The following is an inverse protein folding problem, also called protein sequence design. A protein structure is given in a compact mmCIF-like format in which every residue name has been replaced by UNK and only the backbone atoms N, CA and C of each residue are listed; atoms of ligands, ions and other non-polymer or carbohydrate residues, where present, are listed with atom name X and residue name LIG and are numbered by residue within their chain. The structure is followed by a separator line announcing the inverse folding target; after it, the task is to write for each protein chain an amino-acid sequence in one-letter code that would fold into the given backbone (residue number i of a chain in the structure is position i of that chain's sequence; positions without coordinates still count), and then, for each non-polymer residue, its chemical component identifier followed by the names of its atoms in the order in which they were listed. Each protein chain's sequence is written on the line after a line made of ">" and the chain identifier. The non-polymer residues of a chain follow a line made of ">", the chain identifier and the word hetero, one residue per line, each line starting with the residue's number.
data_IF_089943005203
#
_entry.id   IF_089943005203
#
_cell.length_a   1.000
_cell.length_b   1.000
_cell.length_c   1.000
_cell.angle_alpha   90.00
_cell.angle_beta   90.00
_cell.angle_gamma   90.00
#
_symmetry.space_group_name_H-M   'P 1'
#
loop_
_entity.id
_entity.type
_entity.pdbx_description
1 polymer ?
#
# COMPACT_ATOMS: atom_id res chain seq x y z
N UNK A 1 -38.12 -16.30 49.67
CA UNK A 1 -38.55 -14.89 50.54
C UNK A 1 -38.92 -14.16 49.32
N UNK A 2 -39.54 -13.04 48.94
CA UNK A 2 -40.63 -12.59 47.67
C UNK A 2 -39.14 -11.52 47.11
N UNK A 3 -39.41 -10.59 46.04
CA UNK A 3 -38.60 -10.39 44.90
C UNK A 3 -38.43 -9.29 44.77
N UNK A 4 -38.40 -8.75 43.17
CA UNK A 4 -38.56 -7.20 42.60
C UNK A 4 -36.83 -6.58 42.85
N UNK A 5 -36.19 -5.98 41.64
CA UNK A 5 -37.04 -5.63 40.53
C UNK A 5 -36.01 -5.62 39.32
N UNK A 6 -36.60 -5.13 38.27
CA UNK A 6 -35.79 -5.18 36.66
C UNK A 6 -35.11 -3.94 36.22
N UNK A 7 -33.96 -4.21 35.50
CA UNK A 7 -33.97 -3.44 34.16
C UNK A 7 -34.16 -2.03 33.77
N UNK A 8 -32.83 -1.45 33.86
CA UNK A 8 -32.98 -0.54 32.25
C UNK A 8 -31.82 0.27 31.95
N UNK A 9 -31.34 -0.03 30.73
CA UNK A 9 -30.73 1.09 29.87
C UNK A 9 -30.67 2.15 29.69
N UNK A 10 -29.90 3.25 30.24
CA UNK A 10 -30.05 4.64 30.03
C UNK A 10 -29.07 5.03 28.45
N UNK A 11 -29.60 5.07 27.70
CA UNK A 11 -29.39 5.79 26.52
C UNK A 11 -28.62 7.32 26.93
N UNK A 12 -28.32 8.28 26.65
CA UNK A 12 -27.83 9.77 26.69
C UNK A 12 -28.43 10.08 25.34
N UNK A 13 -29.09 11.19 24.95
CA UNK A 13 -29.60 11.88 24.80
C UNK A 13 -29.10 13.03 24.31
N UNK A 14 -28.31 13.82 23.80
CA UNK A 14 -27.70 15.14 23.91
C UNK A 14 -28.91 15.65 23.03
N UNK A 15 -29.81 16.78 23.99
CA UNK A 15 -30.44 17.89 23.53
C UNK A 15 -29.92 18.77 22.54
N UNK A 16 -29.63 19.68 21.84
CA UNK A 16 -29.52 20.78 21.39
C UNK A 16 -29.56 22.35 21.91
N UNK A 17 -28.83 22.72 22.51
CA UNK A 17 -29.08 24.20 23.00
C UNK A 17 -28.38 25.23 21.96
N UNK A 18 -29.01 25.87 21.32
CA UNK A 18 -28.89 27.39 20.52
C UNK A 18 -28.04 28.36 21.62
N UNK A 19 -27.20 28.56 20.84
CA UNK A 19 -25.93 29.57 21.17
C UNK A 19 -25.84 30.59 20.52
N UNK A 20 -26.15 31.89 21.20
CA UNK A 20 -27.04 33.47 20.26
C UNK A 20 -25.23 33.83 19.54
N UNK A 21 -25.72 34.54 18.31
CA UNK A 21 -25.02 35.06 17.71
C UNK A 21 -24.18 36.11 18.44
N UNK A 22 -22.39 36.32 18.58
CA UNK A 22 -21.49 37.21 18.62
C UNK A 22 -21.16 37.93 17.68
N UNK A 23 -20.76 39.08 17.38
CA UNK A 23 -20.70 40.15 16.32
C UNK A 23 -19.65 39.55 15.56
N UNK A 24 -19.16 40.12 14.22
CA UNK A 24 -17.79 39.49 13.84
C UNK A 24 -17.54 41.50 13.55
N UNK A 25 -16.05 41.35 14.20
CA UNK A 25 -15.58 42.97 13.48
C UNK A 25 -14.24 42.64 12.10
N UNK A 26 -14.46 43.24 11.28
CA UNK A 26 -13.87 43.65 9.89
C UNK A 26 -12.36 42.95 10.21
N UNK A 27 -11.57 42.01 9.59
CA UNK A 27 -9.78 41.87 10.01
C UNK A 27 -9.55 43.06 8.71
N UNK A 28 -8.23 44.13 9.31
CA UNK A 28 -7.62 45.20 8.80
C UNK A 28 -6.90 44.04 7.21
N UNK A 29 -6.21 45.02 6.25
CA UNK A 29 -5.88 44.18 4.85
C UNK A 29 -4.42 43.86 5.21
N UNK A 30 -4.35 42.90 4.43
CA UNK A 30 -2.62 42.20 5.08
C UNK A 30 -2.09 42.86 3.88
N UNK A 31 -0.85 43.67 4.57
CA UNK A 31 0.18 44.29 3.40
C UNK A 31 0.79 43.42 2.78
N UNK A 32 0.95 43.32 1.38
CA UNK A 32 2.19 43.18 0.48
C UNK A 32 3.14 42.87 0.90
N UNK A 33 4.09 41.63 0.82
CA UNK A 33 4.72 41.19 0.95
C UNK A 33 6.13 41.87 -0.02
N UNK A 34 7.22 42.17 0.32
CA UNK A 34 8.19 42.54 -0.79
C UNK A 34 8.92 41.20 -1.88
N UNK A 35 8.97 41.49 -2.96
CA UNK A 35 9.68 40.39 -3.67
C UNK A 35 11.50 40.44 -3.84
N UNK A 36 11.21 39.16 -3.29
CA UNK A 36 12.65 38.85 -3.21
C UNK A 36 13.41 38.70 -4.72
N UNK A 37 14.97 38.81 -5.07
CA UNK A 37 15.15 38.25 -5.97
C UNK A 37 15.97 37.50 -6.06
N UNK A 38 15.78 37.01 -7.29
CA UNK A 38 16.52 34.94 -7.20
C UNK A 38 18.30 35.24 -6.46
N UNK A 39 18.68 33.99 -6.30
CA UNK A 39 19.94 33.70 -5.49
C UNK A 39 20.78 33.31 -6.75
N UNK A 40 22.23 33.28 -6.95
CA UNK A 40 22.74 33.25 -8.00
C UNK A 40 23.11 31.63 -7.80
N UNK A 41 22.88 31.04 -8.85
CA UNK A 41 23.43 29.27 -9.14
C UNK A 41 25.02 28.92 -8.53
N UNK A 42 25.39 28.33 -8.08
CA UNK A 42 26.48 27.66 -7.78
C UNK A 42 26.80 26.68 -9.08
N UNK A 43 28.86 27.19 -9.45
CA UNK A 43 29.28 26.85 -10.81
C UNK A 43 29.89 25.69 -9.94
N UNK A 44 29.69 24.22 -11.30
CA UNK A 44 30.18 23.16 -11.09
C UNK A 44 32.02 22.99 -11.11
N UNK A 45 32.41 22.55 -10.36
CA UNK A 45 34.10 22.20 -10.48
C UNK A 45 34.64 21.02 -11.57
N UNK A 46 35.44 21.45 -12.55
CA UNK A 46 36.40 21.01 -13.26
C UNK A 46 36.85 19.87 -12.72
N UNK A 47 37.02 18.62 -12.82
CA UNK A 47 37.82 18.17 -12.74
C UNK A 47 38.36 16.97 -13.88
N UNK A 48 39.96 17.19 -13.91
CA UNK A 48 40.55 16.51 -15.14
C UNK A 48 40.95 15.18 -15.54
N UNK A 49 40.76 14.54 -16.51
CA UNK A 49 41.03 13.47 -16.50
C UNK A 49 42.26 12.96 -16.65
N UNK A 50 42.32 11.57 -15.97
CA UNK A 50 43.26 10.60 -16.30
C UNK A 50 43.23 9.46 -16.55
N UNK A 51 43.85 8.98 -18.05
CA UNK A 51 43.24 7.38 -19.16
C UNK A 51 44.13 6.91 -17.51
N UNK A 52 44.03 5.86 -17.45
CA UNK A 52 44.82 4.20 -17.07
C UNK A 52 43.91 3.17 -17.89
N UNK A 53 44.33 3.06 -18.83
CA UNK A 53 43.73 1.31 -19.34
C UNK A 53 44.70 0.26 -19.13
N UNK A 54 43.94 -1.02 -18.53
CA UNK A 54 44.45 -1.83 -18.36
C UNK A 54 43.62 -3.46 -18.81
N UNK A 55 43.88 -3.91 -19.38
CA UNK A 55 42.90 -5.13 -20.03
C UNK A 55 42.96 -6.39 -19.43
N UNK A 56 41.71 -6.97 -19.08
CA UNK A 56 41.74 -8.62 -18.88
C UNK A 56 40.98 -8.88 -19.39
N UNK A 57 41.15 -9.73 -20.58
CA UNK A 57 40.49 -10.89 -21.23
C UNK A 57 40.97 -12.50 -20.40
N UNK A 58 40.17 -13.40 -20.71
CA UNK A 58 40.65 -14.44 -20.80
C UNK A 58 40.80 -15.52 -19.47
N UNK A 59 40.29 -16.31 -18.77
CA UNK A 59 40.76 -17.49 -18.51
C UNK A 59 41.07 -18.16 -17.37
N UNK A 60 40.70 -19.16 -16.25
CA UNK A 60 41.14 -20.01 -15.67
C UNK A 60 40.57 -21.39 -15.76
N UNK A 61 41.06 -22.61 -16.30
CA UNK A 61 40.59 -23.57 -15.32
C UNK A 61 41.28 -24.95 -14.85
N UNK A 62 40.94 -25.78 -14.73
CA UNK A 62 41.69 -26.68 -13.89
C UNK A 62 42.72 -26.71 -12.94
N UNK A 63 42.36 -27.69 -11.91
CA UNK A 63 42.74 -28.86 -11.09
C UNK A 63 44.83 -28.40 -10.55
N UNK A 64 44.71 -28.57 -9.58
CA UNK A 64 45.93 -29.16 -8.60
C UNK A 64 46.12 -29.50 -7.19
N UNK A 65 46.31 -31.14 -7.25
CA UNK A 65 45.95 -31.52 -5.47
C UNK A 65 47.41 -31.34 -4.81
N UNK A 66 47.15 -31.31 -3.75
CA UNK A 66 48.14 -31.48 -2.45
C UNK A 66 47.86 -32.02 -1.41
N UNK A 67 48.40 -33.14 -1.05
CA UNK A 67 48.40 -34.18 -0.03
C UNK A 67 48.90 -33.52 1.38
N UNK A 68 47.98 -34.17 2.43
CA UNK A 68 48.48 -34.04 4.08
C UNK A 68 47.95 -35.69 4.44
N UNK A 69 48.97 -36.24 5.03
CA UNK A 69 48.87 -37.47 5.59
C UNK A 69 48.49 -37.55 7.09
N UNK A 70 47.61 -38.07 7.57
CA UNK A 70 47.81 -39.73 7.92
C UNK A 70 47.66 -39.87 9.47
N UNK A 71 46.50 -40.51 10.14
CA UNK A 71 46.67 -41.06 11.27
C UNK A 71 45.31 -42.31 10.45
N UNK A 72 45.85 -43.70 10.65
CA UNK A 72 45.66 -45.05 10.48
C UNK A 72 44.45 -45.22 12.23
N UNK A 73 43.19 -45.65 11.99
CA UNK A 73 42.66 -46.74 12.94
C UNK A 73 41.61 -47.22 11.95
N UNK A 74 41.72 -48.58 12.49
CA UNK A 74 41.48 -50.19 12.44
C UNK A 74 40.05 -50.17 11.80
N UNK A 75 39.36 -50.80 11.14
CA UNK A 75 38.06 -51.10 10.76
C UNK A 75 37.93 -52.83 11.81
N UNK A 76 36.65 -53.11 11.68
CA UNK A 76 36.19 -54.71 12.13
C UNK A 76 35.15 -54.59 11.30
N UNK A 77 34.79 -55.76 10.11
CA UNK A 77 33.62 -56.37 9.69
C UNK A 77 32.48 -55.97 9.74
N UNK A 78 31.81 -55.78 8.05
CA UNK A 78 30.47 -55.38 7.75
C UNK A 78 29.45 -56.43 8.66
N UNK A 79 28.46 -56.03 9.56
CA UNK A 79 26.88 -56.34 9.33
C UNK A 79 26.00 -55.81 8.64
N UNK A 80 25.64 -56.53 7.71
CA UNK A 80 24.16 -55.78 6.98
C UNK A 80 23.20 -55.82 8.55
N UNK A 81 22.69 -54.83 8.72
CA UNK A 81 21.38 -54.97 9.78
C UNK A 81 20.27 -53.84 8.96
N UNK A 82 19.57 -54.77 8.41
CA UNK A 82 18.02 -53.93 7.91
C UNK A 82 17.20 -53.14 8.80
N UNK A 83 17.38 -51.97 9.25
CA UNK A 83 16.32 -51.70 10.32
C UNK A 83 14.37 -51.18 9.36
N UNK A 84 13.73 -51.71 10.22
CA UNK A 84 12.66 -51.55 9.45
C UNK A 84 12.38 -49.92 9.39
N UNK A 85 11.73 -49.14 8.38
CA UNK A 85 11.08 -48.06 8.46
C UNK A 85 10.02 -47.57 9.14
N UNK A 86 9.83 -47.50 10.32
CA UNK A 86 8.89 -46.80 11.32
C UNK A 86 9.03 -45.44 11.22
N UNK A 87 8.38 -44.56 10.39
CA UNK A 87 7.45 -43.42 10.70
C UNK A 87 7.30 -42.77 12.41
N UNK A 88 7.76 -41.67 12.76
CA UNK A 88 6.94 -41.41 13.53
C UNK A 88 5.41 -40.74 12.86
N UNK A 89 4.51 -41.57 13.95
CA UNK A 89 3.07 -40.96 13.18
C UNK A 89 2.97 -39.52 14.71
N UNK A 90 3.72 -38.70 13.18
CA UNK A 90 3.16 -37.13 13.52
C UNK A 90 1.44 -36.95 13.89
N UNK A 91 1.43 -36.68 15.13
CA UNK A 91 -0.40 -36.31 15.19
C UNK A 91 -1.03 -35.85 14.60
N UNK A 92 -2.24 -36.35 13.80
CA UNK A 92 -3.23 -36.17 13.46
C UNK A 92 -3.25 -34.04 12.97
N UNK A 93 -3.17 -34.37 11.93
CA UNK A 93 -3.19 -32.89 11.10
C UNK A 93 -4.53 -32.64 11.54
N UNK A 94 -5.01 -31.93 12.33
CA UNK A 94 -6.39 -31.59 12.95
C UNK A 94 -7.38 -31.17 11.49
N UNK A 95 -8.22 -32.46 11.56
CA UNK A 95 -9.25 -32.24 10.06
C UNK A 95 -9.62 -31.11 9.83
N UNK A 96 -9.24 -30.26 9.18
CA UNK A 96 -9.96 -28.51 8.95
C UNK A 96 -11.35 -28.77 8.06
N UNK A 97 -12.54 -29.04 8.69
CA UNK A 97 -13.53 -30.08 7.99
C UNK A 97 -13.94 -28.98 7.03
N UNK A 98 -13.61 -29.67 5.78
CA UNK A 98 -13.74 -28.94 4.54
C UNK A 98 -15.22 -28.89 4.73
N UNK A 99 -16.08 -28.53 4.66
CA UNK A 99 -17.88 -28.66 5.44
C UNK A 99 -18.52 -27.51 5.29
N UNK A 100 -17.57 -26.06 5.86
CA UNK A 100 -18.38 -24.79 5.91
C UNK A 100 -18.27 -23.72 4.81
N UNK A 101 -19.20 -23.30 3.89
CA UNK A 101 -18.78 -22.99 2.47
C UNK A 101 -19.30 -21.08 3.58
N UNK A 102 -18.21 -20.70 4.05
CA UNK A 102 -18.27 -19.40 4.08
C UNK A 102 -18.71 -18.59 3.51
N UNK A 103 -20.21 -18.58 2.99
CA UNK A 103 -20.58 -17.11 2.10
C UNK A 103 -20.16 -15.90 2.79
N UNK A 104 -19.12 -15.05 2.24
CA UNK A 104 -19.49 -13.88 3.13
C UNK A 104 -20.85 -12.96 2.86
N UNK A 105 -21.54 -12.46 3.96
CA UNK A 105 -23.17 -12.23 3.61
C UNK A 105 -22.77 -10.66 2.78
N UNK A 106 -23.88 -10.36 2.27
CA UNK A 106 -24.25 -8.99 1.26
C UNK A 106 -23.86 -7.63 1.88
N UNK A 107 -23.52 -6.77 1.58
CA UNK A 107 -23.20 -5.58 2.58
C UNK A 107 -24.69 -4.88 2.57
N UNK A 108 -25.30 -4.47 4.14
CA UNK A 108 -26.41 -4.26 4.58
C UNK A 108 -25.90 -2.12 3.91
N UNK A 109 -27.28 -1.58 3.60
CA UNK A 109 -27.03 -0.36 3.11
C UNK A 109 -26.41 0.80 3.54
N UNK A 110 -26.43 0.51 5.30
CA UNK A 110 -25.15 1.26 5.88
C UNK A 110 -23.98 0.88 6.95
N UNK A 111 -24.17 0.22 5.49
CA UNK A 111 -22.33 -0.49 6.01
C UNK A 111 -21.54 -0.37 4.65
N UNK A 112 -20.43 0.23 5.33
CA UNK A 112 -19.03 0.14 4.55
C UNK A 112 -17.95 -1.10 4.89
N UNK A 113 -17.37 -1.30 3.90
CA UNK A 113 -16.78 -2.87 4.07
C UNK A 113 -14.78 -2.29 3.69
N UNK A 114 -13.92 -2.04 4.45
CA UNK A 114 -13.22 -2.24 4.31
C UNK A 114 -11.79 -3.82 4.14
N UNK A 115 -11.80 -4.25 3.20
CA UNK A 115 -11.04 -5.35 2.85
C UNK A 115 -9.85 -5.16 2.43
N UNK A 116 -8.67 -5.50 3.14
CA UNK A 116 -7.12 -5.38 2.67
C UNK A 116 -7.23 -6.83 1.97
N UNK A 117 -6.38 -7.01 0.73
CA UNK A 117 -6.37 -8.24 -0.24
C UNK A 117 -4.61 -8.72 -0.04
N UNK A 118 -3.92 -7.39 0.69
CA UNK A 118 -2.34 -7.87 0.68
C UNK A 118 -2.21 -6.38 1.08
N UNK A 119 -0.93 -6.47 2.02
CA UNK A 119 -0.25 -5.22 2.35
C UNK A 119 -0.24 -5.44 3.98
N UNK A 120 -1.24 -6.35 4.26
CA UNK A 120 -1.12 -6.37 6.17
C UNK A 120 -0.45 -7.63 6.49
N UNK A 121 0.29 -7.41 7.38
CA UNK A 121 1.31 -8.31 7.97
C UNK A 121 2.28 -9.27 7.12
N UNK A 122 2.48 -7.73 6.25
CA UNK A 122 3.86 -8.17 5.01
C UNK A 122 4.06 -6.65 4.34
N UNK A 123 5.29 -6.83 3.83
CA UNK A 123 6.11 -5.91 2.66
C UNK A 123 5.62 -5.76 1.36
N UNK A 124 5.00 -5.33 1.15
CA UNK A 124 3.97 -4.90 -0.36
C UNK A 124 3.03 -6.04 -0.89
N UNK A 125 2.64 -6.28 -1.87
CA UNK A 125 1.26 -6.78 -2.43
C UNK A 125 0.20 -5.83 -2.02
N UNK A 126 0.30 -4.37 -2.14
CA UNK A 126 -0.77 -3.71 -0.89
C UNK A 126 -2.18 -3.48 -2.67
N UNK A 127 -3.06 -3.99 -1.71
CA UNK A 127 -4.72 -4.06 -1.86
C UNK A 127 -5.56 -3.98 -1.55
N UNK A 128 -6.14 -2.32 -1.04
CA UNK A 128 -7.44 -2.44 -0.56
C UNK A 128 -8.68 -1.79 -0.91
N UNK A 129 -9.68 -2.80 -0.53
CA UNK A 129 -11.24 -2.79 -1.14
C UNK A 129 -11.76 -1.96 -0.08
N UNK A 130 -13.05 -0.73 -1.08
CA UNK A 130 -13.74 0.18 -0.27
C UNK A 130 -14.94 -0.85 -0.81
N UNK A 131 -16.41 -1.29 -0.60
CA UNK A 131 -17.03 -1.64 -0.29
C UNK A 131 -18.38 -0.84 -0.07
N UNK A 132 -19.25 -0.13 -0.41
CA UNK A 132 -20.78 0.02 -0.26
C UNK A 132 -22.08 -0.85 -1.06
N UNK A 133 -23.08 -0.69 -0.53
CA UNK A 133 -23.84 -1.73 -1.01
C UNK A 133 -24.31 -2.14 -2.52
N UNK A 134 -23.69 -1.00 -3.47
CA UNK A 134 -23.68 -1.20 -5.23
C UNK A 134 -22.40 -1.25 -5.45
N UNK A 135 -21.51 -0.70 -5.36
CA UNK A 135 -20.20 -0.16 -6.00
C UNK A 135 -18.62 -0.63 -4.82
N UNK A 136 -17.75 -0.82 -5.56
CA UNK A 136 -16.04 -1.38 -5.11
C UNK A 136 -15.77 -0.35 -5.87
N UNK A 137 -14.73 0.09 -4.59
CA UNK A 137 -13.49 0.95 -5.28
C UNK A 137 -12.42 0.51 -4.71
N UNK A 138 -11.49 0.20 -5.50
CA UNK A 138 -9.99 -0.66 -4.94
C UNK A 138 -8.82 0.20 -5.46
N UNK A 139 -8.17 0.38 -3.82
CA UNK A 139 -6.62 1.00 -3.68
C UNK A 139 -5.93 0.22 -3.71
N UNK A 140 -4.88 0.73 -4.74
CA UNK A 140 -3.76 0.14 -5.25
C UNK A 140 -3.67 -1.29 -6.11
N UNK A 141 -2.75 -2.09 -6.31
CA UNK A 141 -2.59 -3.60 -7.19
C UNK A 141 -1.34 -3.84 -6.87
N UNK A 142 -1.02 -3.75 -6.03
CA UNK A 142 0.70 -4.15 -6.06
C UNK A 142 0.86 -5.81 -5.96
N UNK A 143 2.33 -5.86 -6.42
CA UNK A 143 2.99 -6.92 -6.26
C UNK A 143 4.37 -7.38 -4.93
N UNK A 144 4.67 -8.55 -4.19
CA UNK A 144 5.54 -8.81 -3.84
C UNK A 144 6.40 -9.12 -4.37
N UNK A 145 8.07 -9.26 -4.07
CA UNK A 145 9.00 -10.09 -4.73
C UNK A 145 9.38 -11.60 -4.23
N UNK A 146 10.12 -12.09 -4.43
CA UNK A 146 9.99 -13.68 -3.55
C UNK A 146 10.99 -13.25 -2.56
N UNK A 147 11.08 -14.28 -1.89
CA UNK A 147 11.46 -14.54 -0.18
C UNK A 147 12.29 -15.94 -0.62
N UNK A 148 13.42 -15.97 0.43
CA UNK A 148 13.82 -17.61 0.12
C UNK A 148 13.17 -18.63 0.79
N UNK A 149 11.77 -18.33 1.31
CA UNK A 149 11.04 -19.75 1.39
C UNK A 149 9.94 -19.69 0.25
N UNK A 150 10.15 -18.77 -1.18
CA UNK A 150 9.39 -19.18 -2.45
C UNK A 150 10.48 -19.13 -3.22
N UNK A 151 11.11 -20.81 -3.64
CA UNK A 151 11.96 -20.82 -4.74
C UNK A 151 11.28 -21.25 -5.95
N UNK A 152 11.98 -20.83 -7.08
CA UNK A 152 11.47 -20.80 -8.38
C UNK A 152 9.90 -20.01 -8.53
N UNK A 153 9.54 -18.79 -7.67
CA UNK A 153 8.11 -18.32 -7.91
C UNK A 153 9.57 -16.37 -8.25
N UNK A 154 9.01 -15.58 -9.24
CA UNK A 154 9.66 -14.43 -9.32
C UNK A 154 8.58 -13.13 -8.24
N UNK A 155 7.26 -13.12 -8.28
CA UNK A 155 6.29 -12.57 -7.69
C UNK A 155 5.07 -13.07 -6.86
N UNK A 156 4.72 -12.28 -6.09
CA UNK A 156 3.41 -13.30 -5.56
C UNK A 156 2.43 -12.33 -5.49
N UNK A 157 1.16 -12.41 -6.03
CA UNK A 157 -0.07 -11.45 -6.00
C UNK A 157 -1.24 -11.63 -5.30
N UNK A 158 -2.12 -10.61 -4.97
CA UNK A 158 -3.13 -10.49 -4.23
C UNK A 158 -3.97 -11.22 -4.72
N UNK A 159 -5.00 -12.39 -3.89
CA UNK A 159 -5.72 -12.97 -3.98
C UNK A 159 -6.90 -11.88 -4.52
N UNK A 160 -7.45 -12.08 -5.62
CA UNK A 160 -8.58 -11.67 -6.75
C UNK A 160 -10.00 -11.78 -6.26
N UNK A 161 -10.15 -13.64 -6.15
CA UNK A 161 -11.44 -13.76 -5.93
C UNK A 161 -12.85 -13.24 -5.54
N UNK A 162 -12.21 -12.50 -4.46
CA UNK A 162 -13.19 -11.48 -4.08
C UNK A 162 -13.96 -10.75 -5.35
N UNK A 163 -12.98 -10.13 -5.83
CA UNK A 163 -13.46 -9.00 -6.97
C UNK A 163 -13.82 -9.65 -8.29
N UNK A 164 -13.36 -10.92 -8.66
CA UNK A 164 -13.81 -11.57 -9.55
C UNK A 164 -15.42 -12.01 -9.66
N UNK A 165 -16.02 -12.64 -8.39
CA UNK A 165 -17.45 -12.64 -8.56
C UNK A 165 -18.02 -11.67 -8.71
N UNK A 166 -17.31 -10.37 -8.29
CA UNK A 166 -18.07 -9.55 -8.27
C UNK A 166 -18.01 -8.27 -8.91
N UNK A 167 -17.27 -8.36 -9.82
CA UNK A 167 -16.59 -7.67 -10.65
C UNK A 167 -18.00 -6.06 -11.81
N UNK A 168 -19.10 -6.96 -11.94
CA UNK A 168 -19.92 -5.93 -11.74
C UNK A 168 -20.37 -4.47 -10.95
N UNK A 169 -19.96 -5.00 -9.34
CA UNK A 169 -20.11 -3.52 -8.63
C UNK A 169 -18.90 -2.71 -8.85
N UNK A 170 -17.14 -3.12 -9.06
CA UNK A 170 -16.30 -2.22 -9.47
C UNK A 170 -16.35 -1.10 -10.13
N UNK A 171 -16.26 -0.41 -9.63
CA UNK A 171 -16.28 1.26 -10.30
C UNK A 171 -14.95 2.17 -10.88
N UNK A 172 -14.00 1.53 -10.13
CA UNK A 172 -12.66 2.25 -10.28
C UNK A 172 -11.68 1.75 -9.92
N UNK A 173 -10.47 1.74 -9.75
CA UNK A 173 -9.36 1.50 -9.47
C UNK A 173 -8.45 3.12 -9.33
N UNK A 174 -7.94 3.27 -7.94
CA UNK A 174 -7.40 4.08 -7.49
C UNK A 174 -5.82 3.90 -7.29
N UNK A 175 -4.50 4.75 -8.04
CA UNK A 175 -3.36 3.90 -7.74
C UNK A 175 -2.67 5.12 -7.13
N UNK A 176 -2.46 5.08 -5.31
CA UNK A 176 -1.47 5.62 -4.73
C UNK A 176 -0.46 6.74 -5.83
N UNK A 177 0.88 5.85 -5.86
CA UNK A 177 1.75 5.88 -6.55
C UNK A 177 2.85 4.85 -7.10
N UNK A 178 3.72 5.55 -7.68
CA UNK A 178 4.23 4.41 -8.87
C UNK A 178 4.75 3.42 -8.73
N UNK A 179 5.00 3.08 -7.44
CA UNK A 179 5.78 1.50 -7.11
C UNK A 179 5.56 0.37 -6.96
N UNK A 180 6.14 -0.40 -7.44
CA UNK A 180 5.57 -1.68 -8.09
C UNK A 180 4.83 -2.43 -6.88
N UNK A 181 5.00 -2.43 -5.92
CA UNK A 181 4.70 -2.58 -4.63
C UNK A 181 3.08 -2.09 -4.52
N UNK A 182 2.50 -1.15 -5.46
CA UNK A 182 1.28 -0.70 -4.80
C UNK A 182 1.01 -0.90 -6.90
N UNK A 183 1.37 -0.87 -8.17
CA UNK A 183 1.30 -1.29 -9.36
C UNK A 183 1.20 -2.41 -9.78
N UNK A 184 2.54 -3.38 -9.42
CA UNK A 184 3.16 -4.65 -9.81
C UNK A 184 2.13 -5.81 -10.53
N UNK A 185 1.02 -6.04 -9.89
CA UNK A 185 -0.03 -6.73 -9.93
C UNK A 185 -1.18 -6.55 -11.09
N UNK A 186 -1.20 -5.02 -11.30
CA UNK A 186 -2.35 -4.46 -12.42
C UNK A 186 -2.38 -5.36 -13.12
N UNK A 187 -0.99 -5.25 -14.01
CA UNK A 187 -1.15 -6.11 -15.78
C UNK A 187 -1.67 -7.34 -15.09
N UNK A 188 -1.73 -8.39 -14.55
CA UNK A 188 -1.79 -9.86 -14.20
C UNK A 188 -3.31 -9.70 -13.71
N UNK A 189 -3.90 -8.99 -13.10
CA UNK A 189 -5.05 -9.25 -12.52
C UNK A 189 -6.21 -7.96 -13.41
N UNK A 190 -6.07 -6.83 -14.01
CA UNK A 190 -6.90 -6.21 -14.49
C UNK A 190 -8.02 -6.83 -15.28
N UNK A 191 -8.09 -7.58 -16.24
CA UNK A 191 -8.77 -8.69 -16.99
C UNK A 191 -9.79 -9.34 -15.93
N UNK A 192 -9.21 -9.92 -14.99
CA UNK A 192 -9.72 -10.91 -13.93
C UNK A 192 -11.13 -9.98 -13.14
N UNK A 193 -10.36 -8.46 -13.09
CA UNK A 193 -11.25 -7.78 -12.53
C UNK A 193 -12.20 -6.80 -13.13
N UNK A 194 -12.18 -7.08 -14.60
CA UNK A 194 -13.26 -6.49 -15.44
C UNK A 194 -12.74 -5.29 -16.06
N UNK A 195 -11.26 -5.02 -15.90
CA UNK A 195 -10.89 -3.60 -16.72
C UNK A 195 -11.45 -2.54 -16.24
N UNK A 196 -11.61 -1.87 -14.75
CA UNK A 196 -12.51 -0.75 -14.35
C UNK A 196 -12.20 0.09 -14.64
N UNK A 197 -12.08 1.40 -14.94
CA UNK A 197 -11.34 3.16 -15.09
C UNK A 197 -10.30 2.87 -14.52
N UNK A 198 -9.31 3.57 -14.40
CA UNK A 198 -7.81 3.90 -13.36
C UNK A 198 -7.80 5.18 -12.80
N UNK A 199 -8.04 5.62 -11.82
CA UNK A 199 -8.16 6.98 -11.59
C UNK A 199 -6.41 7.20 -10.93
N UNK A 200 -5.26 8.16 -11.37
CA UNK A 200 -4.02 8.11 -10.96
C UNK A 200 -3.42 9.20 -11.31
N UNK A 201 -1.96 9.81 -10.75
CA UNK A 201 -1.52 11.31 -11.11
C UNK A 201 -0.47 10.80 -12.53
N UNK A 202 -0.60 11.94 -13.36
CA UNK A 202 0.49 11.62 -14.57
C UNK A 202 1.64 10.49 -14.61
N UNK A 203 2.43 10.99 -13.49
CA UNK A 203 3.48 9.97 -13.59
C UNK A 203 3.55 8.29 -13.07
N UNK A 204 2.49 8.24 -12.22
CA UNK A 204 1.83 6.99 -12.01
C UNK A 204 1.13 6.09 -13.39
N UNK A 205 0.49 7.04 -14.27
CA UNK A 205 -0.26 6.40 -15.31
C UNK A 205 0.88 5.87 -16.32
N UNK A 206 2.15 7.04 -17.03
CA UNK A 206 3.09 6.23 -17.42
C UNK A 206 4.14 5.24 -16.99
N UNK A 207 4.15 4.83 -16.03
CA UNK A 207 4.79 3.51 -15.17
C UNK A 207 4.14 2.80 -15.77
N UNK A 208 2.61 2.95 -15.54
CA UNK A 208 1.57 2.05 -15.47
C UNK A 208 1.71 1.30 -17.23
N UNK A 209 1.71 2.16 -18.27
CA UNK A 209 1.68 2.27 -19.35
C UNK A 209 3.04 1.25 -19.84
N UNK A 210 4.46 1.96 -19.49
CA UNK A 210 5.34 1.16 -19.52
C UNK A 210 5.63 -0.42 -18.59
N UNK A 211 4.82 -0.54 -18.43
CA UNK A 211 4.91 -1.63 -17.41
C UNK A 211 3.49 -2.76 -18.29
N UNK A 212 2.86 -2.21 -18.36
CA UNK A 212 1.01 -2.61 -19.84
C UNK A 212 2.36 -2.93 -20.77
N UNK A 213 3.03 -2.67 -21.49
CA UNK A 213 3.56 -2.79 -22.78
C UNK A 213 4.47 -3.88 -22.71
N UNK A 214 4.67 -4.87 -21.73
CA UNK A 214 5.16 -6.09 -21.53
C UNK A 214 3.85 -7.24 -21.56
N UNK A 215 2.62 -6.32 -21.59
CA UNK A 215 1.75 -7.48 -21.42
C UNK A 215 0.68 -7.04 -22.88
N UNK A 216 1.54 -7.59 -24.25
CA UNK A 216 0.32 -6.71 -25.25
C UNK A 216 -0.85 -7.22 -25.92
N UNK A 217 -0.94 -8.40 -25.09
CA UNK A 217 -2.22 -8.75 -25.18
C UNK A 217 -3.60 -8.85 -24.34
N UNK A 218 -2.87 -7.62 -23.25
CA UNK A 218 -3.71 -7.38 -22.26
C UNK A 218 -4.26 -5.66 -23.27
N UNK A 219 -5.93 -5.59 -23.11
CA UNK A 219 -6.09 -4.24 -23.95
C UNK A 219 -5.49 -2.87 -22.74
N UNK A 220 -5.73 -1.77 -23.92
CA UNK A 220 -5.49 -0.44 -23.22
C UNK A 220 -6.23 -0.31 -21.90
N UNK A 221 -5.63 0.02 -20.75
CA UNK A 221 -5.66 0.50 -19.19
C UNK A 221 -6.51 2.00 -19.81
N UNK A 222 -7.68 1.95 -19.37
CA UNK A 222 -8.35 3.62 -18.95
C UNK A 222 -8.14 4.39 -17.99
N UNK A 223 -7.10 5.03 -18.20
CA UNK A 223 -6.61 6.21 -17.40
C UNK A 223 -7.01 7.33 -16.88
N UNK A 224 -7.88 7.32 -15.84
CA UNK A 224 -8.28 8.92 -15.77
C UNK A 224 -7.58 9.95 -14.58
N UNK A 225 -6.83 10.67 -15.27
CA UNK A 225 -5.90 11.36 -14.69
C UNK A 225 -6.25 12.42 -13.75
N UNK A 226 -5.83 12.14 -12.37
CA UNK A 226 -6.04 13.72 -11.43
C UNK A 226 -5.31 14.78 -11.17
N UNK A 227 -5.36 16.03 -11.24
CA UNK A 227 -4.71 16.86 -11.00
C UNK A 227 -5.08 17.65 -9.83
N UNK A 228 -4.02 17.93 -9.02
CA UNK A 228 -4.04 19.04 -7.98
C UNK A 228 -4.88 17.91 -6.93
N UNK A 229 -6.00 18.65 -5.80
CA UNK A 229 -6.69 18.39 -4.84
C UNK A 229 -8.43 17.85 -5.50
N UNK A 230 -8.46 17.35 -6.80
CA UNK A 230 -9.93 17.38 -7.60
C UNK A 230 -10.69 16.44 -6.68
N UNK A 231 -11.98 16.62 -6.38
CA UNK A 231 -12.84 15.78 -6.28
C UNK A 231 -13.69 15.02 -7.28
N UNK A 232 -14.05 13.75 -7.19
CA UNK A 232 -14.90 13.29 -8.80
C UNK A 232 -15.87 12.33 -8.05
N UNK A 233 -16.78 11.89 -8.28
CA UNK A 233 -17.93 11.18 -8.18
C UNK A 233 -17.90 9.30 -8.84
N UNK A 234 -17.34 8.46 -7.82
CA UNK A 234 -17.14 7.48 -8.15
C UNK A 234 -18.48 6.68 -7.84
N UNK A 235 -19.68 6.06 -8.90
CA UNK A 235 -20.32 5.19 -9.12
C UNK A 235 -21.55 6.41 -7.70
N UNK A 236 -21.30 6.18 -6.61
CA UNK A 236 -22.32 6.68 -5.41
C UNK A 236 -21.33 7.64 -4.56
N UNK A 237 -20.27 7.34 -4.68
CA UNK A 237 -19.40 7.94 -3.46
C UNK A 237 -18.32 8.84 -4.12
N UNK A 238 -18.30 10.32 -3.00
CA UNK A 238 -17.31 10.76 -3.41
C UNK A 238 -15.92 10.90 -3.03
N UNK A 239 -15.00 10.85 -4.03
CA UNK A 239 -13.76 11.02 -3.55
C UNK A 239 -12.60 12.11 -3.66
N UNK A 240 -12.14 12.63 -2.81
CA UNK A 240 -10.91 13.51 -3.03
C UNK A 240 -9.66 13.04 -2.91
N UNK A 241 -8.42 13.77 -3.41
CA UNK A 241 -7.39 13.81 -3.43
C UNK A 241 -6.56 14.86 -2.81
N UNK A 242 -5.04 14.46 -2.21
CA UNK A 242 -4.81 15.19 -1.57
C UNK A 242 -2.79 14.83 -2.33
N UNK A 243 -1.92 15.73 -1.67
CA UNK A 243 -0.61 15.36 -2.58
C UNK A 243 0.10 14.75 -0.77
N UNK A 244 0.56 14.26 -1.28
CA UNK A 244 1.58 13.05 -0.68
C UNK A 244 2.55 13.30 -0.57
N UNK A 245 3.95 13.45 0.39
CA UNK A 245 5.16 13.24 -0.14
C UNK A 245 5.34 12.01 0.43
N UNK A 246 6.46 11.25 -0.68
CA UNK A 246 7.40 9.89 -0.76
C UNK A 246 8.27 9.81 -1.51
N UNK A 247 9.25 8.68 -1.58
CA UNK A 247 9.88 8.36 -2.31
C UNK A 247 10.09 8.79 -3.77
N UNK A 248 8.69 8.61 -4.37
CA UNK A 248 8.18 8.87 -5.80
C UNK A 248 7.72 9.91 -5.71
N UNK A 249 8.00 10.95 -6.82
CA UNK A 249 6.87 12.11 -7.28
C UNK A 249 5.28 11.43 -7.41
N UNK A 250 4.30 12.58 -7.44
CA UNK A 250 3.14 12.15 -7.67
C UNK A 250 2.46 11.32 -6.91
N UNK A 251 2.73 11.71 -6.05
CA UNK A 251 2.30 10.48 -5.02
C UNK A 251 1.07 11.68 -4.46
N UNK A 252 0.00 10.63 -3.92
CA UNK A 252 -1.22 11.03 -3.84
C UNK A 252 -1.77 10.49 -2.98
N UNK A 253 -2.82 10.87 -1.71
CA UNK A 253 -3.74 10.64 -0.77
C UNK A 253 -5.10 10.21 -1.21
N UNK A 254 -5.78 9.82 -0.97
CA UNK A 254 -7.47 9.31 -1.02
C UNK A 254 -8.20 9.94 0.30
N UNK A 255 -9.31 10.41 -0.04
CA UNK A 255 -10.55 10.61 1.00
C UNK A 255 -11.60 9.96 0.40
N UNK A 256 -12.35 9.17 1.11
CA UNK A 256 -13.81 8.37 0.70
C UNK A 256 -14.35 9.12 1.18
N UNK A 257 -15.00 9.91 0.92
CA UNK A 257 -16.78 11.08 1.50
C UNK A 257 -17.62 10.07 2.07
N UNK A 258 -18.01 9.42 3.07
CA UNK A 258 -19.03 8.52 3.70
C UNK A 258 -20.26 9.36 4.45
N UNK A 259 -21.49 9.28 4.83
CA UNK A 259 -22.30 9.86 5.75
C UNK A 259 -21.99 9.95 6.64
N UNK A 260 -21.03 9.05 7.44
CA UNK A 260 -20.40 8.83 8.59
C UNK A 260 -19.09 9.56 9.04
N UNK A 261 -18.39 10.14 7.99
CA UNK A 261 -17.03 10.65 8.00
C UNK A 261 -16.40 10.50 6.67
N UNK A 262 -15.21 11.13 7.19
CA UNK A 262 -13.93 10.51 5.93
C UNK A 262 -13.25 9.32 5.95
N UNK A 263 -13.21 8.77 5.76
CA UNK A 263 -12.50 7.33 5.28
C UNK A 263 -10.68 7.99 4.17
N UNK A 264 -9.75 7.69 4.71
CA UNK A 264 -8.83 8.78 4.05
C UNK A 264 -7.57 7.43 4.13
N UNK A 265 -7.09 7.46 3.48
CA UNK A 265 -4.91 7.03 2.77
C UNK A 265 -4.35 8.04 2.67
N UNK A 266 -3.36 8.24 2.78
CA UNK A 266 -1.94 8.60 2.20
C UNK A 266 -1.48 8.04 1.49
N UNK A 267 -1.34 6.67 1.20
CA UNK A 267 -0.99 5.76 0.64
C UNK A 267 0.46 5.44 1.29
N UNK A 268 1.62 5.50 0.93
CA UNK A 268 2.84 5.18 1.88
C UNK A 268 3.04 7.16 1.72
N UNK A 269 4.18 7.22 2.84
CA UNK A 269 4.08 8.61 2.73
C UNK A 269 5.14 9.16 3.97
N UNK A 270 5.83 9.92 4.12
CA UNK A 270 7.25 10.36 4.68
C UNK A 270 6.05 11.68 5.12
N UNK A 271 6.84 12.57 6.19
CA UNK A 271 6.69 13.90 6.85
C UNK A 271 7.41 14.48 5.99
N UNK A 272 7.49 15.36 5.01
CA UNK A 272 9.10 16.43 5.33
C UNK A 272 8.78 17.52 6.73
N UNK A 273 10.21 17.82 6.45
CA UNK A 273 10.48 18.70 7.83
C UNK A 273 11.55 19.28 8.19
N UNK A 274 11.33 20.50 8.78
CA UNK A 274 13.08 21.37 9.25
C UNK A 274 12.78 21.13 10.67
N UNK A 275 13.89 20.80 11.36
CA UNK A 275 13.92 20.39 12.65
C UNK A 275 12.94 20.11 13.30
N UNK A 276 12.19 18.90 12.63
CA UNK A 276 10.83 18.36 13.35
C UNK A 276 9.79 19.21 13.29
N UNK A 277 9.38 20.45 12.22
CA UNK A 277 8.10 20.57 12.09
C UNK A 277 7.97 20.79 10.91
N UNK A 278 6.73 20.05 10.59
CA UNK A 278 6.52 19.80 9.08
C UNK A 278 6.64 21.40 8.09
N UNK A 279 7.05 21.36 7.01
CA UNK A 279 7.53 22.14 5.98
C UNK A 279 6.46 22.93 5.49
N UNK A 280 6.07 23.85 4.77
CA UNK A 280 4.67 24.77 4.58
C UNK A 280 4.33 23.69 3.65
N UNK A 281 4.77 23.30 3.03
CA UNK A 281 4.41 22.26 1.45
C UNK A 281 3.58 21.11 2.09
N UNK A 282 4.08 20.60 3.21
CA UNK A 282 3.88 19.87 3.68
C UNK A 282 2.48 19.84 4.71
N UNK A 283 2.08 21.03 5.53
CA UNK A 283 1.07 21.21 6.13
C UNK A 283 -0.29 21.65 4.84
N UNK A 284 0.49 22.33 3.92
CA UNK A 284 -0.71 22.65 2.53
C UNK A 284 -1.29 21.18 2.26
N UNK A 285 -0.29 20.32 2.36
CA UNK A 285 -0.97 18.51 1.53
C UNK A 285 -2.36 18.16 2.79
N UNK A 286 -2.04 18.29 4.12
CA UNK A 286 -3.14 18.20 5.24
C UNK A 286 -3.95 19.27 5.38
N UNK A 287 -3.79 20.40 5.57
CA UNK A 287 -4.57 21.28 5.86
C UNK A 287 -6.03 20.79 5.40
N UNK A 288 -6.58 20.30 3.92
CA UNK A 288 -7.89 19.98 3.78
C UNK A 288 -8.69 18.82 4.90
N UNK A 289 -7.96 18.34 5.90
CA UNK A 289 -8.47 17.26 7.19
C UNK A 289 -8.46 18.25 8.50
N UNK A 290 -8.06 19.54 8.29
CA UNK A 290 -8.33 20.27 9.76
C UNK A 290 -9.89 20.63 9.64
N UNK A 291 -10.22 20.37 11.04
CA UNK A 291 -11.65 20.54 11.37
C UNK A 291 -12.50 19.81 10.64
N UNK A 292 -12.28 18.48 9.93
CA UNK A 292 -13.10 17.57 9.08
C UNK A 292 -13.27 15.81 10.20
N UNK A 293 -14.60 15.95 9.98
CA UNK A 293 -14.96 14.60 10.91
C UNK A 293 -14.16 13.51 9.95
N UNK A 294 -13.17 13.02 10.10
CA UNK A 294 -12.57 12.03 9.84
C UNK A 294 -12.44 10.67 10.59
N UNK A 295 -13.24 9.72 10.42
CA UNK A 295 -13.73 8.66 10.58
C UNK A 295 -12.65 7.26 10.80
N UNK A 296 -11.61 7.08 9.22
CA UNK A 296 -10.62 6.48 9.88
C UNK A 296 -9.37 7.04 9.15
N UNK A 297 -8.23 7.09 9.33
CA UNK A 297 -7.12 7.02 8.99
C UNK A 297 -6.40 5.29 8.60
N UNK A 298 -6.25 4.72 7.17
CA UNK A 298 -4.99 3.82 6.81
C UNK A 298 -3.60 4.63 6.84
N UNK A 299 -3.48 4.24 8.22
CA UNK A 299 -1.86 4.44 7.83
C UNK A 299 -1.37 3.72 7.24
N UNK A 300 0.33 3.65 6.68
CA UNK A 300 1.33 3.07 6.40
C UNK A 300 1.91 2.51 7.48
N UNK A 301 2.76 1.65 7.65
CA UNK A 301 3.56 1.36 9.04
C UNK A 301 4.41 0.64 8.87
N UNK A 302 5.32 0.51 8.08
CA UNK A 302 6.73 0.07 7.15
C UNK A 302 7.71 0.34 8.39
N UNK A 303 7.52 1.90 8.74
CA UNK A 303 8.77 2.06 9.64
C UNK A 303 8.40 2.52 11.31
N UNK A 304 6.85 2.04 11.52
CA UNK A 304 6.85 2.20 12.75
C UNK A 304 7.74 1.97 14.38
N UNK A 305 8.53 0.81 13.95
CA UNK A 305 9.42 0.50 15.14
C UNK A 305 10.72 1.36 15.25
N UNK A 306 10.85 2.37 14.03
CA UNK A 306 12.08 3.38 14.17
C UNK A 306 11.05 4.74 14.89
N UNK A 307 11.55 5.12 15.94
CA UNK A 307 11.10 6.61 16.43
C UNK A 307 12.25 7.67 15.90
N UNK A 308 11.70 8.85 15.96
CA UNK A 308 11.56 10.01 15.59
C UNK A 308 11.65 10.02 14.51
N UNK A 309 12.19 10.68 13.24
CA UNK A 309 12.15 10.89 12.11
C UNK A 309 12.76 10.87 11.01
N UNK A 310 11.72 10.60 9.44
CA UNK A 310 12.77 10.44 8.47
C UNK A 310 13.81 11.14 8.09
N UNK A 311 15.28 10.83 7.53
CA UNK A 311 15.80 12.29 7.06
C UNK A 311 15.22 12.80 6.06
N UNK A 312 15.87 14.10 5.63
CA UNK A 312 15.08 14.77 4.76
C UNK A 312 15.56 13.67 3.07
#
# INVERSE_FOLDING_TARGET
>A
MNPNNNNRSVSRVYHGGLKKNLPITPRPPVAAAPQRAPAPRPTAPITRRQDNKLNMSDTFSSNAAGELTGIKMKKPGAKRFSMPRTRPNIGSASQIKHGVKHTIPPVAPDTFRIIPLGGVEEIGMNMTIFENEHDIIIIDAGFKFKEEATPGIDYILPNTKYLEERKHKIRAMIVTHGHLDHIGALPYIIEKIGMPPIYTRNLTSLMLKKRQAEFPHVPDLDFKIIEGNEGVVIGQTSVKFFGVTHSIPDSMGIIIDTPYGWITTPGDFKLDHIDGKPTDDEEEYYILLDGKNVLMLLGESTFIDYPGFSSP
#
